data_IF_914699063542
#
_entry.id   IF_914699063542
#
_cell.length_a   1.000
_cell.length_b   1.000
_cell.length_c   1.000
_cell.angle_alpha   90.00
_cell.angle_beta   90.00
_cell.angle_gamma   90.00
#
_symmetry.space_group_name_H-M   'P 1'
#
loop_
_entity.id
_entity.type
_entity.pdbx_description
1 polymer ?
#
# COMPACT_ATOMS: atom_id res chain seq x y z
N UNK A 1 18.15 -2.34 2.60
CA UNK A 1 16.75 -2.28 2.05
C UNK A 1 16.10 -3.46 2.26
N UNK A 2 15.36 -4.25 2.96
CA UNK A 2 14.46 -4.75 2.50
C UNK A 2 13.30 -4.44 1.46
N UNK A 3 12.82 -5.10 0.67
CA UNK A 3 12.02 -4.76 -0.55
C UNK A 3 10.39 -4.30 0.10
N UNK A 4 10.52 -4.98 1.11
CA UNK A 4 8.88 -4.78 2.07
C UNK A 4 8.77 -3.89 3.01
N UNK A 5 10.02 -2.97 3.14
CA UNK A 5 10.34 -1.63 4.29
C UNK A 5 10.36 -1.03 2.77
N UNK A 6 10.56 -1.13 1.90
CA UNK A 6 10.39 0.38 0.73
C UNK A 6 8.96 -0.04 0.51
N UNK A 7 8.71 -1.20 0.35
CA UNK A 7 6.87 -0.99 -0.26
C UNK A 7 6.29 -0.05 1.18
N UNK A 8 6.17 -0.18 2.53
CA UNK A 8 5.81 0.62 3.18
C UNK A 8 5.91 1.76 4.00
N UNK A 9 7.14 2.65 3.23
CA UNK A 9 7.37 3.91 3.05
C UNK A 9 6.92 4.58 1.90
N UNK A 10 6.49 3.40 0.93
CA UNK A 10 6.41 4.07 -0.39
C UNK A 10 4.60 4.34 -0.17
N UNK A 11 4.13 3.17 0.57
CA UNK A 11 2.23 3.48 1.08
C UNK A 11 2.07 4.32 2.26
N UNK A 12 3.02 4.95 2.53
CA UNK A 12 2.82 5.83 3.96
C UNK A 12 2.96 7.18 3.37
N UNK A 13 4.00 7.10 2.15
CA UNK A 13 4.57 8.47 1.40
C UNK A 13 3.27 8.89 0.62
N UNK A 14 2.55 7.59 0.06
CA UNK A 14 1.21 8.15 -1.02
C UNK A 14 0.15 8.71 -0.04
N UNK A 15 -0.04 7.96 0.84
CA UNK A 15 -1.21 8.19 1.90
C UNK A 15 -0.86 9.43 2.54
N UNK A 16 0.15 9.45 3.26
CA UNK A 16 0.39 11.20 3.71
C UNK A 16 0.03 12.76 2.75
N UNK A 17 0.36 12.50 1.51
CA UNK A 17 0.29 13.09 0.45
C UNK A 17 -1.26 13.07 -0.23
N UNK A 18 -1.57 12.31 -0.07
CA UNK A 18 -3.18 12.49 -0.59
C UNK A 18 -4.10 12.92 1.09
N UNK A 19 -4.09 12.70 1.90
CA UNK A 19 -4.76 13.32 2.80
C UNK A 19 -4.02 14.26 3.88
N UNK A 20 -2.94 14.95 3.04
CA UNK A 20 -2.61 16.11 3.36
C UNK A 20 -1.69 16.13 4.50
N UNK A 21 -1.11 15.35 5.19
CA UNK A 21 -0.52 15.23 6.48
C UNK A 21 1.16 14.91 6.41
N UNK A 22 2.28 14.72 7.64
CA UNK A 22 3.12 14.29 7.41
C UNK A 22 3.28 12.86 7.67
N UNK A 23 4.45 12.47 6.68
CA UNK A 23 4.79 10.82 6.90
C UNK A 23 4.70 9.99 8.05
N UNK A 24 5.35 10.81 9.28
CA UNK A 24 5.29 10.63 10.42
C UNK A 24 3.98 10.52 11.51
N UNK A 25 2.79 11.14 10.63
CA UNK A 25 1.70 11.21 11.64
C UNK A 25 0.61 10.03 10.70
N UNK A 26 1.07 9.50 9.68
CA UNK A 26 0.83 8.14 9.10
C UNK A 26 0.91 6.59 10.04
N UNK A 27 -0.21 6.64 10.36
CA UNK A 27 0.08 5.45 11.33
C UNK A 27 -0.30 4.05 10.45
N UNK A 28 0.64 3.32 10.83
CA UNK A 28 0.73 2.09 9.73
C UNK A 28 0.14 0.51 10.29
N UNK A 29 -0.30 0.59 11.85
CA UNK A 29 -1.19 -0.09 12.19
C UNK A 29 -2.91 0.05 12.31
N UNK A 30 -3.48 1.00 11.62
CA UNK A 30 -4.65 1.75 11.50
C UNK A 30 -5.12 0.76 9.98
N UNK A 31 -6.60 1.11 10.09
CA UNK A 31 -6.81 0.64 8.83
C UNK A 31 -7.10 1.78 7.58
N UNK A 32 -6.91 1.52 6.54
CA UNK A 32 -7.00 2.27 5.12
C UNK A 32 -8.34 3.58 5.37
N UNK A 33 -9.45 3.12 5.90
CA UNK A 33 -10.67 3.54 6.17
C UNK A 33 -10.61 4.42 7.62
N UNK A 34 -9.59 4.58 8.13
CA UNK A 34 -9.30 5.73 9.38
C UNK A 34 -8.71 6.68 8.46
N UNK A 35 -8.15 7.29 7.38
CA UNK A 35 -7.60 8.01 6.83
C UNK A 35 -8.55 8.55 5.91
N UNK A 36 -10.04 8.18 5.97
CA UNK A 36 -10.77 8.89 4.68
C UNK A 36 -10.72 8.36 3.54
N UNK A 37 -9.82 6.96 3.26
CA UNK A 37 -9.52 6.73 2.07
C UNK A 37 -10.99 5.95 1.23
N UNK A 38 -11.43 6.60 0.27
CA UNK A 38 -12.54 6.32 -1.05
C UNK A 38 -11.98 5.31 -1.93
N UNK A 39 -13.04 4.75 -2.74
CA UNK A 39 -12.35 3.36 -3.87
C UNK A 39 -11.51 4.25 -4.81
N UNK A 40 -11.47 5.36 -4.94
CA UNK A 40 -10.98 5.81 -6.19
C UNK A 40 -9.47 6.18 -5.60
N UNK A 41 -9.58 6.74 -4.23
CA UNK A 41 -8.18 6.73 -4.11
C UNK A 41 -7.37 5.08 -4.15
N UNK A 42 -8.00 4.11 -3.45
CA UNK A 42 -7.46 2.49 -3.59
C UNK A 42 -7.28 1.69 -4.93
N UNK A 43 -8.04 2.24 -5.51
CA UNK A 43 -7.95 1.80 -6.95
C UNK A 43 -6.55 2.88 -7.23
N UNK A 44 -6.35 4.18 -7.55
CA UNK A 44 -5.16 4.43 -7.91
C UNK A 44 -3.73 4.15 -7.07
N UNK A 45 -4.06 3.72 -5.58
CA UNK A 45 -2.98 3.31 -4.37
C UNK A 45 -2.37 2.17 -5.25
N UNK A 46 -3.41 1.27 -5.35
CA UNK A 46 -2.56 -0.39 -6.06
C UNK A 46 -2.53 -0.34 -7.70
N UNK A 47 -3.17 0.84 -7.94
CA UNK A 47 -2.38 0.51 -9.82
C UNK A 47 -1.31 1.09 -9.49
N UNK A 48 -0.97 2.52 -9.06
CA UNK A 48 0.71 2.82 -8.87
C UNK A 48 1.38 1.74 -8.58
N UNK A 49 1.04 1.25 -6.99
CA UNK A 49 2.22 -0.01 -6.51
C UNK A 49 2.26 -0.90 -7.50
N UNK A 50 1.42 -1.81 -8.09
CA UNK A 50 1.42 -2.62 -8.89
C UNK A 50 2.26 -2.36 -10.45
N UNK A 51 1.81 -1.35 -11.06
CA UNK A 51 3.11 -0.41 -12.01
C UNK A 51 4.89 -0.47 -11.20
N UNK A 52 4.36 0.16 -10.27
CA UNK A 52 5.85 -0.11 -8.98
C UNK A 52 7.05 -1.15 -9.15
N UNK A 53 6.28 -2.08 -8.81
CA UNK A 53 6.48 -3.57 -8.71
C UNK A 53 6.34 -4.64 -9.73
N UNK A 54 5.81 -4.25 -10.99
CA UNK A 54 5.76 -4.78 -11.94
C UNK A 54 4.74 -6.04 -11.69
N UNK A 55 4.11 -5.61 -10.99
CA UNK A 55 3.09 -6.77 -10.57
C UNK A 55 1.80 -6.86 -10.23
N UNK A 56 0.55 -7.82 -10.94
CA UNK A 56 -0.68 -7.78 -10.64
C UNK A 56 -0.81 -7.30 -9.02
N UNK A 57 -1.64 -6.14 -8.91
CA UNK A 57 -1.85 -6.25 -7.15
C UNK A 57 -3.23 -5.69 -7.36
N UNK A 58 -4.66 -6.49 -6.76
CA UNK A 58 -5.87 -6.14 -7.07
C UNK A 58 -6.54 -5.39 -6.07
N UNK A 59 -7.37 -4.30 -6.06
CA UNK A 59 -7.57 -3.72 -5.44
C UNK A 59 -8.15 -3.89 -3.93
N UNK A 60 -9.25 -5.00 -4.35
CA UNK A 60 -9.77 -6.06 -3.36
C UNK A 60 -8.81 -6.46 -2.06
N UNK A 61 -7.62 -6.06 -2.50
CA UNK A 61 -6.80 -7.10 -1.29
C UNK A 61 -6.44 -5.31 -0.50
N UNK A 62 -6.73 -4.45 -0.40
CA UNK A 62 -6.75 -3.69 0.46
C UNK A 62 -8.09 -3.85 1.47
N UNK A 63 -9.34 -4.66 1.17
CA UNK A 63 -10.43 -5.17 1.89
C UNK A 63 -9.98 -5.94 2.88
N UNK A 64 -9.26 -7.17 2.02
CA UNK A 64 -8.05 -8.32 3.01
C UNK A 64 -7.37 -7.77 3.99
N UNK A 65 -6.60 -6.99 3.33
CA UNK A 65 -5.06 -6.16 4.02
C UNK A 65 -5.61 -4.82 4.52
N UNK A 66 -6.01 -4.80 5.51
CA UNK A 66 -6.94 -3.03 5.35
C UNK A 66 -5.68 -2.27 6.25
N UNK A 67 -4.39 -2.98 6.18
CA UNK A 67 -3.63 -1.91 6.84
C UNK A 67 -1.96 -2.27 5.83
N UNK A 68 -1.30 -0.24 6.27
CA UNK A 68 -0.08 -0.31 5.62
C UNK A 68 0.77 -1.63 5.37
N UNK A 69 0.73 -2.47 6.85
CA UNK A 69 1.78 -3.97 6.95
C UNK A 69 1.10 -4.83 6.45
N UNK A 70 -0.03 -4.67 6.62
CA UNK A 70 -0.17 -6.16 5.57
C UNK A 70 -0.39 -6.38 4.41
N UNK A 71 -0.68 -4.62 3.75
CA UNK A 71 -0.64 -4.71 2.21
C UNK A 71 0.66 -4.43 1.92
N UNK A 72 1.49 -4.45 2.40
CA UNK A 72 3.08 -4.25 2.18
C UNK A 72 3.50 -5.81 2.57
N UNK A 73 2.91 -6.49 3.24
CA UNK A 73 3.26 -7.76 2.93
C UNK A 73 3.03 -9.00 1.83
N UNK A 74 1.74 -8.49 2.05
CA UNK A 74 0.76 -9.50 0.37
C UNK A 74 1.94 -8.70 -1.07
N UNK A 75 1.93 -7.71 -1.45
CA UNK A 75 2.51 -6.73 -2.12
C UNK A 75 4.48 -7.16 -2.40
N UNK A 76 4.74 -7.95 -1.19
CA UNK A 76 6.12 -8.02 -1.39
C UNK A 76 6.18 -9.59 -1.81
N UNK A 77 5.33 -10.56 -1.10
CA UNK A 77 5.04 -11.78 -1.70
C UNK A 77 4.32 -11.86 -3.09
N UNK A 78 3.66 -11.15 -3.31
CA UNK A 78 3.01 -11.04 -5.18
C UNK A 78 4.28 -11.14 -5.59
N UNK A 79 5.18 -9.81 -5.84
CA UNK A 79 6.53 -9.46 -6.21
C UNK A 79 7.97 -11.03 -6.19
N UNK A 80 7.38 -11.35 -5.03
CA UNK A 80 8.72 -12.45 -4.97
C UNK A 80 8.55 -13.61 -6.05
N UNK A 81 7.12 -13.91 -5.70
CA UNK A 81 6.48 -15.12 -6.63
C UNK A 81 6.36 -15.01 -8.30
N UNK A 82 6.16 -13.81 -8.91
CA UNK A 82 6.39 -13.46 -9.98
C UNK A 82 7.83 -13.35 -10.38
N UNK A 83 9.15 -13.60 -9.38
CA UNK A 83 10.17 -13.61 -9.61
C UNK A 83 11.04 -14.85 -9.75
N UNK A 84 10.03 -16.26 -9.31
CA UNK A 84 10.62 -17.18 -9.51
C UNK A 84 10.40 -17.86 -10.75
#
# INVERSE_FOLDING_TARGET
>A
MDKKTTIKHWLVAYIADLVGIDQAEVAQDVPFSTFGLDSAAVIGMTGDLSDWLSTEIDPTVVYEHPTIEALATHAWEASETAAA
#
